data_IF_466872626363
#
_entry.id   IF_466872626363
#
_cell.length_a   1.000
_cell.length_b   1.000
_cell.length_c   1.000
_cell.angle_alpha   90.00
_cell.angle_beta   90.00
_cell.angle_gamma   90.00
#
_symmetry.space_group_name_H-M   'P 1'
#
loop_
_entity.id
_entity.type
_entity.pdbx_description
1 polymer ?
#
# COMPACT_ATOMS: atom_id res chain seq x y z
N UNK A 1 10.82 11.43 -17.13
CA UNK A 1 10.18 10.04 -17.59
C UNK A 1 10.81 8.95 -16.27
N UNK A 2 9.97 8.70 -15.63
CA UNK A 2 9.86 7.38 -14.68
C UNK A 2 9.22 6.11 -15.18
N UNK A 3 10.45 5.49 -15.44
CA UNK A 3 10.50 3.99 -15.82
C UNK A 3 10.08 3.09 -14.71
N UNK A 4 8.75 3.30 -14.98
CA UNK A 4 8.86 1.70 -14.10
C UNK A 4 9.73 0.54 -13.65
N UNK A 5 10.66 0.48 -13.06
CA UNK A 5 11.70 -0.35 -13.32
C UNK A 5 11.22 -2.03 -12.66
N UNK A 6 11.93 -2.72 -13.40
CA UNK A 6 11.60 -3.85 -12.92
C UNK A 6 11.48 -4.40 -11.76
N UNK A 7 10.70 -3.74 -10.72
CA UNK A 7 10.53 -4.18 -9.20
C UNK A 7 9.45 -5.31 -9.32
N UNK A 8 10.13 -6.19 -8.66
CA UNK A 8 8.69 -7.22 -8.12
C UNK A 8 9.69 -7.81 -6.50
N UNK A 9 8.82 -7.15 -6.22
CA UNK A 9 9.05 -7.77 -4.59
C UNK A 9 8.14 -8.52 -4.07
N UNK A 10 8.51 -9.56 -3.26
CA UNK A 10 7.81 -10.34 -3.19
C UNK A 10 7.57 -10.09 -1.34
N UNK A 11 6.49 -10.10 -1.07
CA UNK A 11 5.89 -9.79 0.17
C UNK A 11 5.08 -10.91 0.98
N UNK A 12 5.18 -10.89 2.15
CA UNK A 12 4.89 -11.90 2.95
C UNK A 12 3.68 -10.51 3.70
N UNK A 13 2.86 -11.23 4.17
CA UNK A 13 1.42 -10.68 5.05
C UNK A 13 0.96 -11.24 6.32
N UNK A 14 1.17 -10.46 7.16
CA UNK A 14 0.68 -11.06 8.48
C UNK A 14 -0.58 -10.33 8.82
N UNK A 15 -1.65 -10.81 9.13
CA UNK A 15 -3.07 -10.20 9.48
C UNK A 15 -3.91 -11.00 10.12
N UNK A 16 -4.07 -10.94 11.66
CA UNK A 16 -5.13 -11.78 12.11
C UNK A 16 -6.31 -11.49 11.80
N UNK A 17 -6.56 -10.52 10.96
CA UNK A 17 -8.11 -10.49 10.38
C UNK A 17 -7.80 -10.71 8.75
N UNK A 18 -9.01 -11.71 8.88
CA UNK A 18 -8.78 -12.62 7.88
C UNK A 18 -9.34 -11.94 6.23
N UNK A 19 -10.18 -11.11 6.52
CA UNK A 19 -11.01 -10.24 6.02
C UNK A 19 -9.75 -8.60 5.19
N UNK A 20 -9.01 -8.39 6.34
CA UNK A 20 -7.94 -6.96 6.12
C UNK A 20 -6.92 -8.13 5.34
N UNK A 21 -6.50 -9.41 5.23
CA UNK A 21 -5.41 -10.08 4.88
C UNK A 21 -6.01 -10.20 3.40
N UNK A 22 -7.58 -10.66 2.86
CA UNK A 22 -7.51 -11.04 1.83
C UNK A 22 -7.44 -9.22 0.71
N UNK A 23 -8.07 -8.08 1.28
CA UNK A 23 -8.14 -7.06 1.19
C UNK A 23 -6.95 -6.72 0.41
N UNK A 24 -5.81 -6.85 1.36
CA UNK A 24 -4.28 -5.90 1.52
C UNK A 24 -3.70 -6.83 -0.10
N UNK A 25 -3.95 -8.39 0.32
CA UNK A 25 -3.91 -8.90 -1.31
C UNK A 25 -4.37 -8.52 -2.63
N UNK A 26 -5.43 -8.31 -2.19
CA UNK A 26 -5.61 -7.86 -3.60
C UNK A 26 -5.58 -6.99 -4.41
N UNK A 27 -5.31 -5.67 -3.37
CA UNK A 27 -4.55 -4.80 -3.85
C UNK A 27 -3.31 -4.59 -4.70
N UNK A 28 -2.44 -5.43 -3.63
CA UNK A 28 -1.08 -6.43 -3.98
C UNK A 28 -0.94 -7.16 -5.65
N UNK A 29 -2.27 -7.82 -5.33
CA UNK A 29 -1.95 -8.65 -6.68
C UNK A 29 -2.32 -7.31 -7.75
N UNK A 30 -2.96 -6.67 -8.34
CA UNK A 30 -3.16 -5.32 -9.23
C UNK A 30 -1.79 -4.85 -9.65
N UNK A 31 -0.87 -4.66 -9.16
CA UNK A 31 0.73 -3.94 -8.96
C UNK A 31 1.76 -4.57 -9.42
N UNK A 32 1.84 -4.74 -10.39
CA UNK A 32 3.00 -6.21 -10.84
C UNK A 32 4.76 -6.02 -9.73
N UNK A 33 4.34 -4.22 -9.29
CA UNK A 33 5.91 -4.07 -8.38
C UNK A 33 6.05 -5.09 -7.62
N UNK A 34 4.79 -5.72 -7.18
CA UNK A 34 4.69 -6.61 -5.60
C UNK A 34 3.99 -7.98 -5.89
N UNK A 35 4.52 -8.81 -5.76
CA UNK A 35 3.85 -10.01 -5.23
C UNK A 35 3.59 -10.94 -4.27
N UNK A 36 2.02 -11.19 -3.39
CA UNK A 36 2.73 -11.72 -2.44
C UNK A 36 3.05 -13.16 -2.63
N UNK A 37 3.43 -13.70 -1.38
CA UNK A 37 4.29 -15.05 -1.47
C UNK A 37 3.69 -15.74 -0.73
N UNK A 38 3.15 -15.07 0.56
CA UNK A 38 2.71 -16.09 1.75
C UNK A 38 1.37 -15.28 2.24
N UNK A 39 0.37 -15.63 3.06
CA UNK A 39 -0.12 -14.94 3.58
C UNK A 39 -0.87 -15.69 5.14
N UNK A 40 -0.08 -15.15 6.31
CA UNK A 40 -0.12 -16.00 7.54
C UNK A 40 -1.68 -15.03 8.32
N UNK A 41 -2.04 -15.53 9.43
CA UNK A 41 -3.18 -15.32 10.01
C UNK A 41 -2.54 -15.65 11.30
N UNK A 42 -1.23 -15.99 11.85
CA UNK A 42 -1.21 -16.13 12.45
C UNK A 42 0.78 -15.46 12.61
N UNK A 43 0.80 -15.36 13.89
CA UNK A 43 2.70 -14.89 13.81
C UNK A 43 3.20 -16.57 13.66
N UNK A 44 2.71 -17.56 14.09
CA UNK A 44 2.76 -18.95 14.08
C UNK A 44 3.87 -19.66 12.75
N UNK A 45 2.19 -19.67 11.78
CA UNK A 45 2.27 -19.61 10.89
C UNK A 45 3.12 -19.03 9.42
N UNK A 46 2.95 -17.80 10.30
CA UNK A 46 4.49 -17.12 9.38
C UNK A 46 6.10 -17.78 9.67
N UNK A 47 6.31 -17.85 10.53
CA UNK A 47 8.13 -18.07 11.12
C UNK A 47 7.70 -19.85 10.51
N UNK A 48 6.97 -20.36 10.31
CA UNK A 48 6.59 -22.20 10.14
C UNK A 48 7.27 -22.23 8.40
N UNK A 49 6.11 -20.92 7.91
CA UNK A 49 6.39 -20.81 6.51
C UNK A 49 7.98 -20.43 6.17
N UNK A 50 8.89 -19.22 6.87
CA UNK A 50 9.88 -18.56 6.61
C UNK A 50 11.01 -19.66 7.43
N UNK A 51 11.07 -20.80 7.88
CA UNK A 51 12.10 -21.71 8.50
C UNK A 51 11.94 -22.93 7.47
N UNK A 52 10.80 -22.78 6.29
CA UNK A 52 10.49 -24.05 5.51
C UNK A 52 11.45 -23.38 4.07
N UNK A 53 11.15 -21.91 3.65
CA UNK A 53 11.14 -21.75 3.01
C UNK A 53 13.07 -20.92 2.25
N UNK A 54 13.34 -21.16 1.23
CA UNK A 54 14.83 -21.22 0.86
C UNK A 54 15.71 -19.67 0.97
N UNK A 55 16.64 -19.55 0.85
CA UNK A 55 17.33 -18.22 0.80
C UNK A 55 16.81 -17.63 -0.11
N UNK A 56 16.55 -17.74 -1.41
CA UNK A 56 16.34 -17.94 -2.47
C UNK A 56 14.99 -16.79 -2.78
N UNK A 57 13.55 -17.48 -1.98
CA UNK A 57 12.72 -17.28 -1.98
C UNK A 57 11.99 -17.01 -0.55
N UNK A 58 12.37 -16.54 -0.04
CA UNK A 58 12.58 -15.67 1.43
C UNK A 58 12.12 -13.91 0.91
N UNK A 59 10.95 -13.22 1.46
CA UNK A 59 10.32 -12.29 1.33
C UNK A 59 11.41 -10.86 1.15
N UNK A 60 11.16 -9.95 0.03
CA UNK A 60 11.84 -8.91 -0.18
C UNK A 60 10.96 -7.55 0.52
N UNK A 61 9.99 -7.82 1.20
CA UNK A 61 8.88 -6.95 2.58
C UNK A 61 7.95 -8.11 3.06
N UNK A 62 8.04 -7.87 4.39
CA UNK A 62 6.83 -8.12 5.14
C UNK A 62 6.28 -7.13 5.56
N UNK A 63 4.99 -7.26 5.68
CA UNK A 63 3.85 -6.68 6.24
C UNK A 63 3.37 -7.33 7.21
N UNK A 64 3.56 -6.24 8.91
CA UNK A 64 2.68 -6.52 9.96
C UNK A 64 1.10 -6.22 10.02
N UNK A 65 0.41 -6.84 10.80
CA UNK A 65 -0.55 -6.19 11.78
C UNK A 65 0.03 -6.03 13.03
N UNK A 66 0.61 -4.48 13.08
CA UNK A 66 1.05 -4.01 14.59
C UNK A 66 0.32 -4.56 15.27
N UNK A 67 -0.95 -3.98 15.31
CA UNK A 67 -1.63 -4.20 17.03
C UNK A 67 -2.12 -5.56 17.41
N UNK A 68 -1.64 -6.79 16.75
CA UNK A 68 -1.75 -7.95 17.40
C UNK A 68 -0.50 -8.70 17.41
N UNK A 69 0.63 -7.82 17.29
CA UNK A 69 2.10 -8.81 17.65
C UNK A 69 2.29 -8.35 18.99
N UNK A 70 1.07 -8.22 19.90
CA UNK A 70 1.66 -8.77 21.39
C UNK A 70 2.57 -7.57 22.25
N UNK A 71 1.81 -6.18 21.66
CA UNK A 71 2.76 -4.78 21.94
C UNK A 71 3.68 -4.28 21.83
N UNK A 72 4.28 -3.18 22.60
CA UNK A 72 5.42 -3.05 22.01
C UNK A 72 6.83 -3.91 22.06
N UNK A 73 6.93 -4.77 22.93
CA UNK A 73 7.64 -5.93 23.14
C UNK A 73 7.97 -6.97 22.24
N UNK A 74 6.29 -7.30 21.62
CA UNK A 74 5.99 -8.40 20.56
C UNK A 74 6.83 -8.02 19.77
N UNK A 75 6.30 -6.63 19.02
CA UNK A 75 6.51 -6.39 17.69
C UNK A 75 7.83 -5.56 17.47
N UNK A 76 8.66 -5.18 18.69
CA UNK A 76 9.72 -5.55 18.66
C UNK A 76 10.82 -6.52 18.42
N UNK A 77 10.48 -7.66 19.39
CA UNK A 77 11.07 -9.47 19.07
C UNK A 77 10.59 -9.35 17.91
N UNK A 78 9.97 -9.51 16.90
CA UNK A 78 9.37 -9.84 16.11
C UNK A 78 10.00 -9.03 14.45
N UNK A 79 10.33 -7.74 14.36
CA UNK A 79 11.10 -7.04 13.99
C UNK A 79 12.42 -7.56 13.58
N UNK A 80 13.39 -7.42 15.27
CA UNK A 80 14.56 -7.87 15.14
C UNK A 80 14.57 -9.43 14.90
N UNK A 81 13.48 -10.34 15.50
CA UNK A 81 13.86 -11.88 14.64
C UNK A 81 13.59 -11.75 12.87
N UNK A 82 13.19 -10.88 12.44
CA UNK A 82 12.96 -11.30 11.04
C UNK A 82 14.19 -10.59 10.48
N UNK A 83 14.99 -9.53 10.63
CA UNK A 83 15.98 -9.03 10.21
C UNK A 83 17.20 -9.74 10.63
N UNK A 84 17.21 -10.49 11.89
CA UNK A 84 18.16 -11.80 11.57
C UNK A 84 17.90 -12.68 10.70
N UNK A 85 16.92 -12.54 10.61
CA UNK A 85 16.42 -14.01 9.40
C UNK A 85 16.78 -13.83 8.01
N UNK A 86 16.63 -12.75 7.98
CA UNK A 86 15.86 -12.27 6.50
C UNK A 86 16.81 -10.84 6.45
N UNK A 87 18.23 -10.79 5.48
CA UNK A 87 19.24 -10.13 4.95
C UNK A 87 18.65 -8.91 4.02
N UNK A 88 18.36 -7.53 4.74
CA UNK A 88 17.94 -6.55 3.51
C UNK A 88 16.20 -6.55 3.65
N UNK A 89 15.56 -7.06 4.79
CA UNK A 89 14.33 -7.05 4.80
C UNK A 89 13.87 -5.83 4.90
N UNK A 90 12.93 -5.53 3.96
CA UNK A 90 11.82 -4.40 4.69
C UNK A 90 10.20 -4.84 5.56
N UNK A 91 10.56 -4.10 6.63
CA UNK A 91 9.50 -4.39 7.73
C UNK A 91 8.35 -3.13 7.64
N UNK A 92 6.91 -3.06 6.70
CA UNK A 92 6.07 -2.54 7.38
C UNK A 92 4.89 -2.91 8.15
N UNK A 93 5.12 -1.80 9.11
CA UNK A 93 3.88 -2.08 10.06
C UNK A 93 2.45 -1.09 9.54
N UNK A 94 1.49 -2.02 9.64
CA UNK A 94 0.53 -1.65 9.39
C UNK A 94 -0.73 -1.65 10.92
N UNK A 95 -1.48 -0.28 10.86
CA UNK A 95 -1.89 -0.51 12.43
C UNK A 95 -3.54 0.45 11.93
N UNK A 96 -4.34 -0.35 13.17
CA UNK A 96 -6.13 0.46 12.30
C UNK A 96 -5.93 1.55 13.43
N UNK A 97 -5.22 2.14 14.39
CA UNK A 97 -5.41 2.90 15.10
C UNK A 97 -3.70 3.19 15.34
N UNK A 98 -3.60 4.94 15.65
CA UNK A 98 -1.99 5.04 16.16
C UNK A 98 -2.05 4.89 17.69
N UNK A 99 -0.75 3.96 18.06
CA UNK A 99 -0.31 3.66 19.03
C UNK A 99 1.34 3.92 19.43
N UNK A 100 1.65 5.30 20.53
CA UNK A 100 2.68 6.23 20.44
C UNK A 100 4.01 4.78 20.42
N UNK A 101 3.68 3.53 21.98
CA UNK A 101 4.14 3.18 22.01
C UNK A 101 4.62 1.92 20.82
N UNK A 102 4.20 1.72 20.22
CA UNK A 102 4.32 0.71 19.01
C UNK A 102 5.35 1.55 17.72
N UNK A 103 4.18 2.78 17.53
CA UNK A 103 5.56 3.56 16.81
C UNK A 103 6.52 3.86 16.66
N UNK A 104 7.09 3.79 18.51
CA UNK A 104 8.26 4.03 18.99
C UNK A 104 9.45 2.24 18.79
N UNK A 105 8.66 1.14 19.12
CA UNK A 105 9.00 0.17 18.70
C UNK A 105 9.50 -0.36 17.56
N UNK A 106 8.75 -0.22 16.45
CA UNK A 106 8.89 -0.11 15.02
C UNK A 106 10.06 0.75 14.68
N UNK A 107 9.78 2.00 15.12
CA UNK A 107 11.31 2.99 14.61
C UNK A 107 12.40 2.70 15.50
N UNK A 108 12.41 2.29 16.09
CA UNK A 108 13.89 1.57 17.05
C UNK A 108 14.24 0.29 17.06
N UNK A 109 13.30 -0.64 16.00
CA UNK A 109 14.20 -1.88 15.39
C UNK A 109 14.27 -1.52 14.14
N UNK A 110 14.09 -0.26 13.37
CA UNK A 110 14.19 -0.43 12.29
C UNK A 110 14.06 -0.41 10.92
N UNK A 111 11.96 -0.63 11.33
CA UNK A 111 10.95 -1.09 10.45
C UNK A 111 11.19 0.10 8.87
N UNK A 112 10.26 -0.31 8.04
CA UNK A 112 10.62 0.57 7.04
C UNK A 112 9.46 2.12 7.03
N UNK A 113 8.72 1.03 7.77
CA UNK A 113 7.49 2.14 7.64
C UNK A 113 6.27 1.77 8.88
N UNK A 114 5.58 2.86 9.41
CA UNK A 114 4.43 2.63 10.32
C UNK A 114 3.30 3.39 9.85
N UNK A 115 2.31 2.04 9.24
CA UNK A 115 1.10 3.10 8.46
C UNK A 115 -0.30 2.83 8.99
N UNK A 116 -1.11 3.83 9.13
CA UNK A 116 -2.61 4.09 9.61
C UNK A 116 -3.11 2.54 8.03
N UNK A 117 -3.98 2.01 8.38
CA UNK A 117 -5.20 1.19 7.74
C UNK A 117 -5.71 1.59 6.65
N UNK A 118 -6.56 2.42 7.03
CA UNK A 118 -7.42 3.63 6.71
C UNK A 118 -6.69 4.81 5.85
N UNK A 119 -5.69 5.41 6.03
CA UNK A 119 -4.96 5.82 5.30
C UNK A 119 -4.07 5.70 3.95
N UNK A 120 -3.85 4.00 4.16
CA UNK A 120 -2.83 3.61 3.29
C UNK A 120 -4.09 2.56 1.91
N UNK A 121 -5.06 2.15 2.80
CA UNK A 121 -6.05 1.34 2.10
C UNK A 121 -5.60 0.81 0.53
N UNK A 122 -6.09 0.74 -0.51
CA UNK A 122 -5.64 0.95 -1.93
C UNK A 122 -4.45 1.31 -2.40
N UNK A 123 -3.43 1.95 -1.33
CA UNK A 123 -2.28 2.60 -2.00
C UNK A 123 -1.45 1.74 -1.34
N UNK A 124 -1.48 0.29 -0.93
CA UNK A 124 -0.44 -0.55 0.06
C UNK A 124 0.73 -0.95 -0.93
N UNK A 125 0.14 -1.38 -2.58
CA UNK A 125 1.50 -1.15 -3.05
C UNK A 125 2.40 0.21 -3.44
N UNK A 126 2.38 1.13 -3.61
CA UNK A 126 2.72 2.52 -3.58
C UNK A 126 3.25 2.81 -2.62
N UNK A 127 2.49 2.59 -1.08
CA UNK A 127 3.66 2.88 0.03
C UNK A 127 4.14 1.79 0.12
N UNK A 128 4.64 0.64 -0.14
CA UNK A 128 5.74 0.04 -0.23
C UNK A 128 7.02 0.32 -1.14
N UNK A 129 5.98 0.99 -2.02
CA UNK A 129 7.46 0.74 -3.09
C UNK A 129 8.31 2.32 -2.58
N UNK A 130 7.19 3.52 -2.08
CA UNK A 130 7.75 4.49 -1.61
C UNK A 130 8.79 4.58 -0.05
N UNK A 131 8.38 3.61 0.35
CA UNK A 131 9.41 2.67 1.53
C UNK A 131 11.56 2.85 0.77
N UNK A 132 11.12 2.08 -0.50
CA UNK A 132 12.10 2.15 -1.10
C UNK A 132 13.21 3.20 -1.04
N UNK A 133 14.57 3.08 -0.49
CA UNK A 133 15.41 4.53 -0.10
C UNK A 133 15.00 5.53 0.62
N UNK A 134 13.99 5.09 1.19
CA UNK A 134 13.61 6.17 3.17
C UNK A 134 14.07 5.23 3.94
N UNK A 135 14.15 6.06 5.25
CA UNK A 135 14.98 5.16 6.23
C UNK A 135 13.29 4.94 7.34
N UNK A 136 12.30 5.54 7.39
CA UNK A 136 11.00 5.45 8.02
C UNK A 136 9.70 6.32 6.97
N UNK A 137 9.16 5.88 7.32
CA UNK A 137 7.56 6.71 6.40
C UNK A 137 6.86 6.16 7.08
N UNK A 138 6.10 7.24 7.47
CA UNK A 138 4.99 7.17 8.40
C UNK A 138 3.65 7.74 7.79
N UNK A 139 2.35 7.99 8.21
CA UNK A 139 1.23 7.99 7.72
C UNK A 139 0.79 9.44 8.60
N UNK A 140 0.19 10.55 7.93
CA UNK A 140 -0.51 11.57 8.07
C UNK A 140 -0.26 12.46 9.70
N UNK A 141 -1.65 10.69 9.61
CA UNK A 141 -2.05 10.26 11.32
C UNK A 141 -1.39 10.13 12.27
N UNK A 142 -0.36 9.49 11.97
CA UNK A 142 0.56 8.68 12.88
C UNK A 142 1.74 10.18 13.24
N UNK A 143 2.11 10.59 12.36
CA UNK A 143 3.38 12.22 12.21
C UNK A 143 2.47 12.94 13.37
N UNK A 144 0.76 13.33 13.05
CA UNK A 144 0.16 14.46 14.15
C UNK A 144 0.34 13.90 15.62
N UNK A 145 0.04 12.69 15.73
CA UNK A 145 -0.29 12.13 17.28
C UNK A 145 0.83 11.69 17.94
N UNK A 146 2.11 11.53 17.10
CA UNK A 146 3.44 11.06 17.72
C UNK A 146 4.62 12.68 17.22
N UNK A 147 4.35 13.94 17.02
CA UNK A 147 5.19 15.00 16.93
C UNK A 147 5.51 14.84 18.26
N UNK A 148 4.97 14.76 19.71
CA UNK A 148 5.63 14.91 21.05
C UNK A 148 6.98 13.98 21.41
N UNK A 149 7.02 12.62 20.30
CA UNK A 149 7.87 11.86 20.69
C UNK A 149 9.56 12.30 20.31
N UNK A 150 10.20 12.33 21.34
CA UNK A 150 11.77 12.71 20.99
C UNK A 150 12.13 11.29 20.37
N UNK A 151 12.35 11.22 19.24
CA UNK A 151 12.85 10.02 18.72
C UNK A 151 13.37 10.41 17.24
N UNK A 152 14.82 10.35 16.96
CA UNK A 152 15.50 10.42 15.74
C UNK A 152 14.89 10.53 14.18
N UNK A 153 14.73 8.99 14.26
CA UNK A 153 13.77 8.44 12.63
C UNK A 153 12.27 8.83 12.81
N UNK A 154 11.32 8.94 13.90
CA UNK A 154 10.36 9.67 14.15
C UNK A 154 10.42 10.85 13.36
N UNK A 155 11.53 11.64 14.61
CA UNK A 155 11.21 13.51 13.63
C UNK A 155 11.56 13.61 12.00
N UNK A 156 12.84 12.63 11.65
CA UNK A 156 12.92 12.62 10.39
C UNK A 156 11.82 11.68 9.15
N UNK A 157 11.29 10.92 9.93
CA UNK A 157 10.19 10.35 8.94
C UNK A 157 9.71 11.01 7.76
N UNK A 158 9.40 10.61 6.63
CA UNK A 158 8.90 10.36 5.73
C UNK A 158 7.64 10.23 5.50
N UNK A 159 6.66 11.43 5.50
CA UNK A 159 5.39 11.53 5.53
C UNK A 159 4.82 11.07 4.30
N UNK A 160 4.05 9.04 4.41
CA UNK A 160 3.51 9.37 3.11
C UNK A 160 2.12 10.09 2.56
N UNK A 161 2.73 10.63 1.02
CA UNK A 161 1.96 11.40 0.46
C UNK A 161 0.51 10.46 0.26
N UNK A 162 -0.66 11.80 0.12
CA UNK A 162 -2.11 11.19 -0.01
C UNK A 162 -2.07 11.12 -1.38
N UNK A 163 -3.58 9.77 -1.44
CA UNK A 163 -3.71 9.57 -3.22
C UNK A 163 -3.59 11.05 -4.14
N UNK A 164 -3.12 10.67 -5.42
CA UNK A 164 -3.09 11.65 -6.47
C UNK A 164 -4.99 11.82 -6.16
N UNK A 165 -4.91 13.14 -6.66
CA UNK A 165 -6.21 13.89 -7.06
C UNK A 165 -6.24 14.23 -8.30
N UNK A 166 -7.15 13.76 -9.09
CA UNK A 166 -7.64 13.92 -10.47
C UNK A 166 -9.04 14.74 -10.79
N UNK A 167 -8.87 16.28 -10.76
CA UNK A 167 -10.03 17.09 -10.82
C UNK A 167 -11.08 16.37 -11.64
N UNK A 168 -10.75 16.43 -12.91
CA UNK A 168 -11.66 16.39 -14.32
C UNK A 168 -12.30 15.02 -13.76
N UNK A 169 -12.02 14.19 -12.59
CA UNK A 169 -12.43 12.67 -12.26
C UNK A 169 -13.70 13.21 -11.95
N UNK A 170 -15.04 13.48 -12.31
CA UNK A 170 -16.87 14.13 -12.14
C UNK A 170 -16.88 12.42 -11.02
N UNK A 171 -17.31 12.69 -9.75
CA UNK A 171 -17.78 11.57 -8.62
C UNK A 171 -18.77 9.85 -9.55
N UNK A 172 -18.79 10.32 -10.82
CA UNK A 172 -20.04 9.36 -11.46
C UNK A 172 -18.86 8.38 -12.20
N UNK A 173 -17.73 9.00 -12.62
CA UNK A 173 -16.33 8.73 -13.55
C UNK A 173 -15.70 7.78 -12.63
N UNK A 174 -15.07 8.59 -11.44
CA UNK A 174 -14.39 8.15 -10.34
C UNK A 174 -15.05 7.02 -9.48
N UNK A 175 -16.31 6.72 -9.60
CA UNK A 175 -17.23 5.29 -8.76
C UNK A 175 -17.31 4.87 -9.55
N UNK A 176 -17.35 4.75 -11.22
CA UNK A 176 -17.24 3.77 -11.68
C UNK A 176 -16.08 3.07 -12.34
N UNK A 177 -14.39 3.86 -12.14
CA UNK A 177 -13.37 3.44 -12.41
C UNK A 177 -13.20 2.95 -10.75
N UNK A 178 -13.56 3.01 -9.54
CA UNK A 178 -13.35 2.75 -8.44
C UNK A 178 -14.24 1.15 -8.68
N UNK A 179 -15.72 0.72 -8.57
CA UNK A 179 -16.08 -0.54 -9.06
C UNK A 179 -15.09 -1.66 -10.24
N UNK A 180 -15.21 -0.41 -11.43
CA UNK A 180 -14.88 -1.87 -12.13
C UNK A 180 -13.14 -2.09 -12.36
N UNK A 181 -12.31 -0.78 -12.04
CA UNK A 181 -11.43 -1.16 -12.04
C UNK A 181 -10.48 -1.84 -10.52
N UNK A 182 -10.72 -1.23 -9.31
CA UNK A 182 -10.17 -1.33 -8.27
C UNK A 182 -10.90 -2.55 -7.53
N UNK A 183 -12.26 -2.86 -7.36
CA UNK A 183 -12.92 -3.57 -7.29
C UNK A 183 -12.82 -4.97 -8.09
N UNK A 184 -13.02 -4.53 -9.20
CA UNK A 184 -13.22 -6.21 -10.23
C UNK A 184 -14.51 -6.43 -10.58
N UNK A 185 -15.50 -5.31 -10.22
CA UNK A 185 -16.79 -5.65 -10.95
C UNK A 185 -16.92 -5.41 -12.14
N UNK A 186 -17.78 -7.01 -12.42
CA UNK A 186 -17.91 -6.89 -14.17
C UNK A 186 -18.66 -5.22 -14.47
N UNK A 187 -19.07 -5.09 -15.50
CA UNK A 187 -19.16 -3.82 -15.73
C UNK A 187 -20.99 -3.76 -15.72
N UNK A 188 -21.55 -4.89 -15.61
CA UNK A 188 -23.02 -4.96 -15.93
C UNK A 188 -23.37 -4.66 -14.80
N UNK A 189 -22.67 -5.31 -13.88
CA UNK A 189 -23.25 -5.30 -12.32
C UNK A 189 -22.69 -3.96 -11.77
N UNK A 190 -22.06 -3.16 -12.10
CA UNK A 190 -21.17 -1.84 -11.79
C UNK A 190 -22.21 -1.13 -12.35
N UNK A 191 -23.15 -1.31 -13.61
CA UNK A 191 -23.89 -0.76 -14.44
C UNK A 191 -25.65 -0.58 -13.25
N UNK A 192 -25.57 -1.41 -12.90
CA UNK A 192 -26.94 -2.07 -12.06
C UNK A 192 -26.87 -1.33 -10.61
N UNK A 193 -25.57 -1.40 -9.91
CA UNK A 193 -24.96 -0.54 -8.81
C UNK A 193 -25.50 0.78 -8.77
N UNK A 194 -24.60 1.52 -10.24
CA UNK A 194 -25.13 2.55 -9.98
C UNK A 194 -26.26 3.55 -10.79
N UNK A 195 -27.36 1.96 -11.01
CA UNK A 195 -28.60 3.02 -11.48
C UNK A 195 -28.63 3.28 -13.07
N UNK A 196 -27.62 3.24 -13.90
CA UNK A 196 -27.48 3.44 -15.14
C UNK A 196 -27.42 2.18 -16.29
N UNK A 197 -27.15 2.72 -17.70
CA UNK A 197 -27.30 1.34 -18.63
C UNK A 197 -25.66 0.98 -18.82
N UNK A 198 -25.32 0.21 -19.39
CA UNK A 198 -23.98 -0.70 -19.82
C UNK A 198 -23.28 -0.07 -20.61
N UNK A 199 -23.95 0.90 -21.53
CA UNK A 199 -23.22 1.59 -22.35
C UNK A 199 -23.09 2.98 -21.57
N UNK A 200 -23.31 3.24 -20.97
CA UNK A 200 -23.34 4.65 -19.99
C UNK A 200 -22.14 4.34 -18.91
N UNK A 201 -21.79 2.49 -18.45
CA UNK A 201 -20.63 2.49 -17.50
C UNK A 201 -19.02 2.36 -18.60
N UNK A 202 -19.63 1.99 -19.77
CA UNK A 202 -18.64 1.90 -20.75
C UNK A 202 -18.07 3.37 -20.82
N UNK A 203 -18.80 3.96 -21.34
CA UNK A 203 -18.43 5.74 -21.44
C UNK A 203 -17.57 6.37 -20.31
N UNK A 204 -18.06 5.62 -19.15
CA UNK A 204 -17.37 6.62 -17.93
C UNK A 204 -15.99 5.39 -17.49
N UNK A 205 -16.04 4.58 -17.59
CA UNK A 205 -14.83 4.07 -17.77
C UNK A 205 -13.68 4.83 -18.95
N UNK A 206 -14.13 4.26 -20.56
CA UNK A 206 -13.42 4.88 -21.75
C UNK A 206 -12.95 6.26 -20.81
N UNK A 207 -13.69 7.37 -20.43
CA UNK A 207 -13.06 8.62 -20.48
C UNK A 207 -12.52 8.60 -18.68
N UNK A 208 -12.67 7.87 -17.89
CA UNK A 208 -11.71 7.73 -16.73
C UNK A 208 -10.46 7.11 -17.29
N UNK A 209 -10.51 6.64 -18.29
CA UNK A 209 -8.99 6.03 -18.43
C UNK A 209 -8.34 7.17 -19.23
N UNK A 210 -8.92 7.77 -20.54
CA UNK A 210 -7.98 9.36 -20.93
C UNK A 210 -7.77 10.71 -19.85
N UNK A 211 -8.70 10.04 -19.07
CA UNK A 211 -8.12 11.60 -17.76
C UNK A 211 -7.47 11.21 -17.23
N UNK A 212 -6.92 9.25 -16.80
CA UNK A 212 -6.29 8.81 -16.01
C UNK A 212 -4.41 8.81 -16.65
N UNK A 213 -4.97 8.63 -18.13
CA UNK A 213 -3.75 8.97 -18.67
C UNK A 213 -3.00 10.38 -18.89
N UNK A 214 -3.90 11.30 -18.96
CA UNK A 214 -3.77 12.16 -19.49
C UNK A 214 -2.74 13.32 -18.53
N UNK A 215 -2.49 13.16 -17.02
CA UNK A 215 -2.02 13.09 -15.44
C UNK A 215 -0.77 12.59 -15.38
N UNK A 216 -0.35 11.46 -16.44
CA UNK A 216 0.86 10.48 -15.74
C UNK A 216 1.41 10.10 -17.13
N UNK A 217 2.94 10.63 -17.38
CA UNK A 217 3.68 10.17 -18.23
C UNK A 217 4.36 8.98 -17.75
N UNK A 218 4.04 8.39 -17.03
CA UNK A 218 5.03 7.08 -16.71
C UNK A 218 4.91 6.50 -17.97
N UNK A 219 5.77 5.63 -18.54
CA UNK A 219 6.11 5.02 -19.28
C UNK A 219 5.79 3.28 -18.79
N UNK A 220 4.46 2.55 -19.14
CA UNK A 220 4.34 0.81 -18.58
C UNK A 220 4.59 0.26 -19.65
N UNK A 221 4.95 -1.03 -18.93
CA UNK A 221 5.48 -2.07 -20.06
C UNK A 221 4.03 -2.88 -20.86
N UNK A 222 5.01 -2.50 -22.34
CA UNK A 222 3.73 -2.88 -22.93
C UNK A 222 2.00 -4.14 -22.70
N UNK A 223 2.95 -5.04 -22.00
CA UNK A 223 1.97 -6.27 -21.47
C UNK A 223 1.00 -6.01 -20.70
N UNK A 224 0.97 -4.68 -20.33
CA UNK A 224 0.15 -4.39 -19.16
C UNK A 224 -1.59 -4.20 -19.64
N UNK A 225 -2.51 -4.74 -19.63
CA UNK A 225 -3.57 -3.97 -19.29
C UNK A 225 -4.25 -2.81 -19.48
N UNK A 226 -4.85 -2.30 -20.26
CA UNK A 226 -5.40 -0.86 -20.12
C UNK A 226 -6.18 -0.98 -18.56
N UNK A 227 -6.59 -1.88 -17.96
CA UNK A 227 -7.45 -2.16 -16.19
C UNK A 227 -6.45 -2.06 -15.66
N UNK A 228 -4.99 -2.43 -15.80
CA UNK A 228 -3.49 -3.03 -14.65
C UNK A 228 -2.86 -1.31 -14.94
N UNK A 229 -2.86 -0.12 -15.91
CA UNK A 229 -2.77 0.58 -15.91
C UNK A 229 -3.57 1.99 -15.16
N UNK A 230 -4.82 1.49 -15.20
CA UNK A 230 -5.66 2.18 -14.35
C UNK A 230 -5.94 2.12 -13.03
N UNK A 231 -5.99 1.29 -12.84
CA UNK A 231 -5.25 0.50 -11.33
C UNK A 231 -3.96 1.56 -10.82
N UNK A 232 -3.24 1.09 -11.27
CA UNK A 232 -1.71 1.96 -10.69
C UNK A 232 -2.30 3.34 -11.15
N UNK A 233 -2.41 3.96 -11.85
CA UNK A 233 -2.65 5.36 -12.01
C UNK A 233 -3.78 6.20 -10.72
N UNK A 234 -4.93 5.01 -10.78
CA UNK A 234 -5.76 5.97 -10.14
C UNK A 234 -5.10 5.37 -8.35
N UNK A 235 -4.59 4.31 -7.90
CA UNK A 235 -4.38 4.39 -6.78
C UNK A 235 -2.95 5.37 -6.31
N UNK A 236 -2.61 5.53 -7.38
CA UNK A 236 -1.29 6.23 -7.51
C UNK A 236 -0.67 7.49 -5.80
N UNK A 237 0.43 7.47 -5.33
CA UNK A 237 0.17 8.83 -4.47
C UNK A 237 0.58 10.01 -5.24
N UNK A 238 0.20 11.22 -4.31
CA UNK A 238 0.51 12.71 -5.17
C UNK A 238 2.04 12.96 -5.65
N UNK A 239 2.27 13.72 -6.13
CA UNK A 239 3.51 14.25 -6.54
C UNK A 239 4.48 14.64 -5.10
N UNK A 240 5.76 14.50 -4.32
CA UNK A 240 5.87 15.91 -3.74
C UNK A 240 5.74 16.88 -3.69
N UNK A 241 5.67 17.72 -5.56
CA UNK A 241 5.55 18.98 -5.58
C UNK A 241 4.35 19.62 -5.88
N UNK A 242 2.94 18.39 -5.75
CA UNK A 242 1.85 18.73 -5.70
C UNK A 242 1.26 18.60 -4.34
N UNK A 243 2.07 18.58 -3.07
CA UNK A 243 1.42 18.75 -1.94
C UNK A 243 1.68 20.61 -1.35
N UNK A 244 2.04 21.12 -2.60
CA UNK A 244 2.51 22.90 -2.33
C UNK A 244 1.40 23.59 -2.45
N UNK A 245 -0.21 23.94 -2.98
CA UNK A 245 -1.53 24.11 -2.86
C UNK A 245 -2.08 24.74 -1.11
N UNK A 246 -1.98 25.95 -1.02
CA UNK A 246 -2.27 26.50 0.57
C UNK A 246 -3.90 26.21 0.03
N UNK A 247 -4.74 25.62 1.55
CA UNK A 247 -5.87 25.99 1.33
C UNK A 247 -6.04 27.21 1.59
N UNK A 248 -7.27 27.74 0.94
CA UNK A 248 -7.81 29.20 0.73
C UNK A 248 -9.07 28.98 1.18
#
# INVERSE_FOLDING_TARGET
>A
MSVISNINLKVLLLDTDFYALQAINSYLAWDRRTRVTFMAETEAAMWDYLDQTTRAELPDVVVLDADHMGGEIGLATTIDRLKAKINHVRIVCLAQFVNADLVKAAAEQGAAAYLLKQETRMMIAWAIVYTLGRDFVITQGVARECSHIFHSRIFKASILPERRHYPELTDRIRQAIKLCVVEGMPAHLAADEMGISLNTIRSYIKEGYRILESYDETEYPVEMTPQERAFMRFTALADEDDTSVPES
#
